data_IF_845297162182
#
_entry.id   IF_845297162182
#
_cell.length_a   1.000
_cell.length_b   1.000
_cell.length_c   1.000
_cell.angle_alpha   90.00
_cell.angle_beta   90.00
_cell.angle_gamma   90.00
#
_symmetry.space_group_name_H-M   'P 1'
#
loop_
_entity.id
_entity.type
_entity.pdbx_description
1 polymer ?
#
# COMPACT_ATOMS: atom_id res chain seq x y z
N UNK A 1 14.19 10.44 15.47
CA UNK A 1 14.70 11.91 15.14
C UNK A 1 13.53 12.75 15.42
N UNK A 2 13.62 14.32 16.15
CA UNK A 2 12.57 15.39 15.40
C UNK A 2 13.11 15.82 14.07
N UNK A 3 11.79 16.39 13.16
CA UNK A 3 11.85 17.01 12.08
C UNK A 3 11.10 18.34 12.51
N UNK A 4 10.96 19.17 10.91
CA UNK A 4 9.91 20.72 11.39
C UNK A 4 8.94 19.94 11.24
N UNK A 5 8.63 18.68 10.57
CA UNK A 5 6.90 18.19 10.79
C UNK A 5 6.56 17.38 12.01
N UNK A 6 7.53 16.83 13.05
CA UNK A 6 7.29 15.81 13.75
C UNK A 6 8.63 15.05 14.12
N UNK A 7 8.03 14.07 14.25
CA UNK A 7 8.90 12.83 14.92
C UNK A 7 9.16 11.54 14.11
N UNK A 8 10.37 11.67 13.43
CA UNK A 8 10.79 10.60 12.81
C UNK A 8 11.30 9.13 13.29
N UNK A 9 10.74 8.14 13.42
CA UNK A 9 10.90 7.06 14.32
C UNK A 9 11.38 5.59 13.23
N UNK A 10 12.07 4.70 13.53
CA UNK A 10 12.58 3.71 12.80
C UNK A 10 11.39 2.60 13.48
N UNK A 11 11.18 2.30 12.43
CA UNK A 11 9.60 1.17 12.97
C UNK A 11 10.54 -0.32 11.77
N UNK A 12 11.06 -1.14 12.74
CA UNK A 12 11.56 -2.61 12.02
C UNK A 12 12.47 -2.25 11.36
N UNK A 13 13.82 -2.69 10.77
CA UNK A 13 14.53 -2.70 9.41
C UNK A 13 14.00 -1.76 8.27
N UNK A 14 13.30 -2.07 8.42
CA UNK A 14 12.98 -1.32 6.79
C UNK A 14 12.00 -0.23 6.13
N UNK A 15 11.53 0.45 7.12
CA UNK A 15 10.36 1.22 7.72
C UNK A 15 11.05 2.61 8.38
N UNK A 16 10.76 3.94 7.85
CA UNK A 16 10.68 4.95 8.87
C UNK A 16 9.37 5.52 8.94
N UNK A 17 8.60 5.97 10.06
CA UNK A 17 7.51 6.54 10.07
C UNK A 17 7.66 7.90 10.84
N UNK A 18 7.39 8.81 10.11
CA UNK A 18 6.72 10.18 10.11
C UNK A 18 5.79 10.24 11.20
N UNK A 19 5.51 10.79 12.22
CA UNK A 19 4.05 11.10 12.95
C UNK A 19 4.73 12.70 13.01
N UNK A 20 3.68 13.02 12.33
CA UNK A 20 2.82 14.18 12.07
C UNK A 20 1.92 14.89 12.81
N UNK A 21 1.43 13.81 13.30
CA UNK A 21 0.16 14.12 14.36
C UNK A 21 -0.79 15.40 14.24
N UNK A 22 -1.30 15.79 12.82
CA UNK A 22 -1.85 16.58 12.38
C UNK A 22 -1.03 17.98 12.49
N UNK A 23 -0.28 18.52 11.97
CA UNK A 23 0.78 19.45 11.79
C UNK A 23 0.45 19.42 9.89
N UNK A 24 0.34 18.73 9.30
CA UNK A 24 -0.35 18.73 8.35
C UNK A 24 -2.26 18.82 7.90
N UNK A 25 -2.39 19.83 8.12
CA UNK A 25 -4.26 19.97 8.51
C UNK A 25 -4.79 19.22 7.20
N UNK A 26 -5.49 18.30 7.36
CA UNK A 26 -6.82 17.59 6.10
C UNK A 26 -8.12 17.48 7.45
N UNK A 27 -8.83 17.50 6.35
CA UNK A 27 -10.51 17.35 6.57
C UNK A 27 -11.42 17.28 5.79
N UNK A 28 -11.53 16.38 4.86
CA UNK A 28 -11.90 15.44 3.91
C UNK A 28 -13.30 14.67 4.73
N UNK A 29 -14.51 14.65 4.24
CA UNK A 29 -15.69 14.22 4.21
C UNK A 29 -16.03 13.19 3.45
N UNK A 30 -15.29 13.06 2.49
CA UNK A 30 -15.45 12.11 1.20
C UNK A 30 -14.27 11.41 1.00
N UNK A 31 -13.98 10.26 -0.21
CA UNK A 31 -13.35 9.67 -0.78
C UNK A 31 -12.20 10.88 -1.37
N UNK A 32 -13.54 11.69 -2.74
CA UNK A 32 -12.73 12.25 -3.82
C UNK A 32 -12.14 13.86 -2.96
N UNK A 33 -12.70 14.44 -2.11
CA UNK A 33 -11.84 15.47 -0.92
C UNK A 33 -11.38 15.33 -0.12
N UNK A 34 -10.73 13.77 0.01
CA UNK A 34 -9.84 13.02 0.87
C UNK A 34 -8.50 13.16 -0.52
N UNK A 35 -8.81 12.50 -1.72
CA UNK A 35 -7.64 12.16 -2.49
C UNK A 35 -7.21 13.82 -2.85
N UNK A 36 -8.16 14.63 -3.31
CA UNK A 36 -7.65 15.96 -3.96
C UNK A 36 -6.76 16.75 -2.55
N UNK A 37 -7.47 16.92 -1.29
CA UNK A 37 -6.50 17.27 -0.59
C UNK A 37 -4.93 16.42 -0.62
N UNK A 38 -5.12 15.19 0.10
CA UNK A 38 -3.53 14.27 -0.51
C UNK A 38 -2.84 14.88 -1.56
N UNK A 39 -3.62 14.65 -2.76
CA UNK A 39 -3.02 15.85 -3.96
C UNK A 39 -2.04 17.33 -3.23
N UNK A 40 -3.28 17.94 -3.35
CA UNK A 40 -2.78 19.18 -2.87
C UNK A 40 -1.40 18.92 -1.84
N UNK A 41 -1.52 18.37 -0.47
CA UNK A 41 -0.77 17.91 0.42
C UNK A 41 0.67 17.52 -0.32
N UNK A 42 0.49 16.75 -1.11
CA UNK A 42 2.39 15.82 -1.64
C UNK A 42 2.81 17.15 -2.58
N UNK A 43 1.98 17.89 -3.62
CA UNK A 43 2.94 19.01 -4.09
C UNK A 43 3.07 19.61 -3.17
N UNK A 44 2.21 20.91 -1.85
CA UNK A 44 3.29 21.58 -1.16
C UNK A 44 3.98 21.15 -0.12
N UNK A 45 4.17 19.96 0.27
CA UNK A 45 5.27 19.41 0.94
C UNK A 45 6.41 18.35 0.34
N UNK A 46 6.65 18.42 -0.99
CA UNK A 46 7.40 18.32 -1.62
C UNK A 46 8.88 17.53 -0.93
N UNK A 47 9.38 18.51 -0.04
CA UNK A 47 10.40 17.64 0.44
C UNK A 47 9.92 16.22 1.10
N UNK A 48 8.86 16.08 1.88
CA UNK A 48 8.64 14.87 2.36
C UNK A 48 7.94 13.81 1.69
N UNK A 49 7.71 14.28 0.28
CA UNK A 49 7.81 13.20 -0.83
C UNK A 49 8.60 13.40 -2.33
N UNK A 50 9.98 13.13 -1.97
CA UNK A 50 10.81 12.99 -3.38
C UNK A 50 10.68 12.26 -4.58
N UNK A 51 9.63 12.16 -5.05
CA UNK A 51 8.76 11.74 -6.03
C UNK A 51 8.32 12.32 -7.47
N UNK A 52 8.84 12.05 -8.26
CA UNK A 52 8.58 12.35 -9.73
C UNK A 52 7.63 11.92 -10.08
N UNK A 53 6.37 12.95 -10.72
CA UNK A 53 4.97 12.88 -10.81
C UNK A 53 4.47 11.52 -10.37
N UNK A 54 4.28 12.18 -9.26
CA UNK A 54 3.95 10.76 -7.86
C UNK A 54 2.32 10.55 -8.57
N UNK A 55 2.24 9.38 -8.26
CA UNK A 55 0.80 8.55 -8.69
C UNK A 55 0.19 8.43 -7.11
N UNK A 56 -1.03 8.80 -6.69
CA UNK A 56 -1.97 8.62 -6.05
C UNK A 56 -2.78 8.15 -6.12
N UNK A 57 -2.86 6.94 -5.10
CA UNK A 57 -3.88 6.06 -4.56
C UNK A 57 -4.88 5.85 -3.39
N UNK A 58 -6.04 5.73 -3.24
CA UNK A 58 -6.74 5.21 -1.84
C UNK A 58 -6.10 3.84 -1.88
N UNK A 59 -6.54 3.32 -0.75
CA UNK A 59 -6.33 2.38 0.18
C UNK A 59 -7.83 1.39 0.74
N UNK A 60 -8.38 0.36 0.68
CA UNK A 60 -9.67 0.69 1.03
C UNK A 60 -9.13 0.03 2.51
N UNK A 61 -9.49 0.68 3.76
CA UNK A 61 -9.39 0.49 5.36
C UNK A 61 -10.72 0.10 5.85
N UNK A 62 -10.14 -0.96 7.07
CA UNK A 62 -11.55 -0.91 7.83
C UNK A 62 -11.79 0.32 8.60
N UNK A 63 -13.13 0.70 8.22
CA UNK A 63 -13.88 1.33 8.83
C UNK A 63 -14.54 0.83 10.43
N UNK A 64 -13.51 2.13 11.60
CA UNK A 64 -14.42 1.91 12.48
C UNK A 64 -15.19 2.95 12.97
N UNK A 65 -16.42 3.13 12.94
CA UNK A 65 -17.03 4.27 13.72
C UNK A 65 -16.42 4.92 15.11
N UNK A 66 -16.39 6.35 14.77
CA UNK A 66 -16.86 7.45 14.11
C UNK A 66 -15.53 7.95 13.60
N UNK A 67 -14.45 7.45 13.57
CA UNK A 67 -13.17 8.22 12.72
C UNK A 67 -13.15 7.13 11.45
N UNK A 68 -13.08 8.35 10.17
CA UNK A 68 -12.91 7.84 8.88
C UNK A 68 -11.43 8.19 9.24
N UNK A 69 -10.35 7.00 8.85
CA UNK A 69 -9.40 7.21 8.54
C UNK A 69 -9.11 6.89 7.35
N UNK A 70 -8.47 7.69 6.48
CA UNK A 70 -7.59 7.41 4.95
C UNK A 70 -6.25 7.26 5.09
N UNK A 71 -6.18 5.87 4.04
CA UNK A 71 -4.80 5.85 4.08
C UNK A 71 -4.75 5.88 2.29
N UNK A 72 -3.30 6.59 2.18
CA UNK A 72 -3.01 6.67 0.23
C UNK A 72 -1.34 5.79 0.31
N UNK A 73 -1.30 5.57 -0.50
CA UNK A 73 0.49 5.42 -1.22
C UNK A 73 0.60 6.02 -2.41
N UNK A 74 1.79 7.07 -2.20
CA UNK A 74 2.51 7.67 -3.26
C UNK A 74 3.48 7.19 -3.74
N UNK A 75 3.74 6.69 -5.56
CA UNK A 75 4.78 5.96 -5.69
C UNK A 75 4.74 7.04 -6.76
N UNK A 76 6.17 6.83 -7.71
CA UNK A 76 6.39 6.97 -8.95
C UNK A 76 5.86 5.96 -9.88
N UNK A 77 5.19 6.77 -11.26
CA UNK A 77 4.90 5.60 -12.20
C UNK A 77 6.06 6.05 -13.20
N UNK A 78 6.99 4.81 -12.52
CA UNK A 78 7.86 4.27 -13.79
C UNK A 78 7.65 3.67 -15.09
N UNK A 79 7.83 4.69 -16.18
CA UNK A 79 7.63 3.19 -17.47
C UNK A 79 8.55 2.02 -17.11
N UNK A 80 8.03 1.06 -16.70
CA UNK A 80 8.02 -0.61 -16.51
C UNK A 80 8.03 -0.70 -17.59
N UNK A 81 9.52 -1.22 -17.61
CA UNK A 81 9.61 -2.27 -19.54
C UNK A 81 8.98 -3.66 -19.30
N UNK A 82 7.86 -3.70 -19.90
CA UNK A 82 6.79 -4.70 -19.96
C UNK A 82 5.93 -4.71 -18.53
N UNK A 83 5.27 -5.43 -17.88
CA UNK A 83 4.59 -6.15 -17.17
C UNK A 83 5.44 -5.68 -15.34
N UNK A 84 6.70 -5.55 -15.84
CA UNK A 84 7.46 -4.97 -14.00
C UNK A 84 6.76 -3.84 -13.50
N UNK A 85 6.61 -4.63 -12.00
CA UNK A 85 6.22 -2.72 -11.22
C UNK A 85 7.85 -2.35 -11.12
N UNK A 86 7.73 -0.86 -10.57
CA UNK A 86 8.90 -0.16 -10.28
C UNK A 86 9.03 -0.55 -8.82
N UNK A 87 10.18 -0.55 -8.61
CA UNK A 87 10.51 -0.20 -7.41
C UNK A 87 9.74 0.14 -6.07
N UNK A 88 9.42 1.92 -7.04
CA UNK A 88 8.74 2.66 -5.90
C UNK A 88 7.04 2.67 -5.82
N UNK A 89 6.53 1.88 -6.69
CA UNK A 89 5.05 1.31 -6.74
C UNK A 89 5.08 -0.40 -6.22
N UNK A 90 6.38 -0.79 -5.79
CA UNK A 90 6.73 -2.14 -5.06
C UNK A 90 6.41 -1.42 -3.79
N UNK A 91 7.14 -0.55 -3.42
CA UNK A 91 7.54 0.37 -1.87
C UNK A 91 7.15 1.57 -1.70
N UNK A 92 6.23 1.81 -2.10
CA UNK A 92 5.04 3.66 -2.01
C UNK A 92 5.59 3.96 -0.75
N UNK A 93 5.52 5.15 -0.74
CA UNK A 93 5.17 6.19 0.75
C UNK A 93 3.64 5.74 1.20
N UNK A 94 3.35 5.81 2.31
CA UNK A 94 2.37 5.46 2.91
C UNK A 94 2.07 6.58 3.51
N UNK A 95 0.81 7.57 3.17
CA UNK A 95 -0.14 8.38 4.06
C UNK A 95 -1.10 7.76 4.82
N UNK A 96 -0.94 8.50 6.21
CA UNK A 96 -2.52 8.43 7.16
C UNK A 96 -2.84 9.73 7.70
N UNK A 97 -4.06 10.01 7.42
CA UNK A 97 -5.02 10.74 7.39
C UNK A 97 -6.63 10.47 7.87
N UNK A 98 -6.75 11.61 8.90
CA UNK A 98 -7.99 11.80 9.45
C UNK A 98 -8.52 12.77 9.93
N UNK A 99 -9.62 13.25 10.21
CA UNK A 99 -10.25 14.35 10.67
C UNK A 99 -9.67 15.48 11.42
N UNK A 100 -8.30 14.95 12.03
CA UNK A 100 -7.66 15.58 13.23
C UNK A 100 -6.47 15.77 12.42
N UNK A 101 -6.15 15.65 10.62
CA UNK A 101 -5.10 15.91 10.08
C UNK A 101 -4.39 14.85 9.74
N UNK A 102 -3.03 15.19 9.06
CA UNK A 102 -2.29 13.91 8.48
C UNK A 102 -1.93 13.65 9.94
N UNK A 103 -1.69 12.21 10.02
CA UNK A 103 -1.25 11.31 11.55
C UNK A 103 0.25 11.58 11.01
N UNK A 104 0.67 9.86 10.23
CA UNK A 104 1.86 9.33 9.72
C UNK A 104 2.02 9.68 8.44
N UNK A 105 3.39 9.32 7.88
CA UNK A 105 3.72 9.18 6.69
C UNK A 105 4.90 8.02 6.98
N UNK A 106 4.69 7.14 6.43
CA UNK A 106 5.16 5.89 6.29
C UNK A 106 6.82 6.02 4.91
N UNK A 107 7.74 5.77 5.03
CA UNK A 107 8.62 6.14 4.23
C UNK A 107 9.65 4.63 4.17
N UNK A 108 9.49 3.36 2.82
CA UNK A 108 10.11 2.14 2.89
C UNK A 108 11.82 3.34 2.95
N UNK A 109 12.87 2.55 3.55
CA UNK A 109 14.11 2.55 3.73
C UNK A 109 14.98 2.15 3.45
N UNK A 110 14.67 0.55 2.97
CA UNK A 110 15.46 -0.74 1.79
C UNK A 110 15.21 -0.12 0.58
N UNK A 111 16.43 -0.34 0.08
CA UNK A 111 16.23 -0.87 -1.55
C UNK A 111 16.27 -2.36 -1.77
N UNK A 112 15.05 -2.77 -2.47
CA UNK A 112 15.43 -4.13 -2.85
C UNK A 112 16.15 -4.09 -4.48
N UNK A 113 16.97 -5.14 -4.56
CA UNK A 113 17.65 -5.31 -5.69
C UNK A 113 16.90 -6.76 -6.61
N UNK A 114 16.95 -6.44 -8.21
CA UNK A 114 15.76 -6.82 -8.59
C UNK A 114 17.08 -8.32 -8.81
N UNK A 115 16.36 -9.53 -8.76
CA UNK A 115 16.99 -11.05 -8.50
C UNK A 115 16.47 -11.76 -9.58
N UNK A 116 15.23 -12.30 -10.01
CA UNK A 116 15.03 -12.69 -11.08
C UNK A 116 13.54 -12.49 -11.28
N UNK A 117 13.62 -12.70 -13.03
CA UNK A 117 11.97 -12.46 -13.26
C UNK A 117 10.78 -14.33 -12.96
N UNK A 118 9.97 -13.95 -12.38
CA UNK A 118 9.22 -15.19 -12.25
C UNK A 118 7.81 -14.70 -13.23
N UNK A 119 7.36 -15.57 -13.83
CA UNK A 119 5.67 -15.19 -14.25
C UNK A 119 4.65 -15.64 -13.23
N UNK A 120 4.29 -14.23 -13.38
CA UNK A 120 2.85 -14.03 -12.18
C UNK A 120 1.58 -14.58 -12.88
N UNK A 121 0.83 -14.79 -12.06
CA UNK A 121 -0.62 -14.66 -12.57
C UNK A 121 -1.30 -13.55 -13.13
N UNK A 122 -2.12 -13.42 -13.76
CA UNK A 122 -3.01 -12.79 -14.28
C UNK A 122 -4.04 -12.03 -13.25
N UNK A 123 -4.36 -10.82 -12.83
CA UNK A 123 -5.70 -10.52 -12.22
C UNK A 123 -6.98 -11.42 -12.05
N UNK A 124 -7.00 -11.68 -13.73
CA UNK A 124 -8.53 -12.62 -13.88
C UNK A 124 -8.15 -14.39 -12.94
N UNK A 125 -6.83 -15.02 -13.20
CA UNK A 125 -6.20 -16.29 -12.39
C UNK A 125 -6.03 -15.84 -11.05
N UNK A 126 -5.90 -14.67 -10.74
CA UNK A 126 -5.96 -14.43 -8.91
C UNK A 126 -6.96 -14.34 -8.61
N UNK A 127 -7.89 -13.72 -9.32
CA UNK A 127 -9.29 -13.68 -8.79
C UNK A 127 -10.03 -15.14 -8.89
N UNK A 128 -10.12 -16.44 -9.75
CA UNK A 128 -10.40 -17.58 -9.94
C UNK A 128 -9.61 -18.35 -8.96
N UNK A 129 -8.48 -18.22 -8.31
CA UNK A 129 -7.56 -19.05 -7.15
C UNK A 129 -7.92 -18.64 -5.57
N UNK A 130 -8.45 -17.22 -5.72
CA UNK A 130 -9.02 -16.52 -4.29
C UNK A 130 -9.63 -17.54 -3.80
N UNK A 131 -9.89 -18.18 -2.97
CA UNK A 131 -10.52 -19.04 -1.87
C UNK A 131 -11.10 -17.61 -0.67
N UNK A 132 -12.36 -16.94 -1.54
CA UNK A 132 -13.08 -16.05 -0.31
C UNK A 132 -13.40 -16.99 0.89
N UNK A 133 -12.72 -16.26 2.32
CA UNK A 133 -12.96 -16.51 3.71
C UNK A 133 -14.24 -16.60 3.51
N UNK A 134 -14.84 -17.66 4.60
CA UNK A 134 -15.93 -17.18 5.22
C UNK A 134 -16.48 -16.01 5.88
N UNK A 135 -17.64 -15.32 5.81
CA UNK A 135 -18.08 -14.61 6.50
C UNK A 135 -17.23 -13.14 5.77
N UNK A 136 -17.34 -12.97 4.51
CA UNK A 136 -16.53 -12.16 3.64
C UNK A 136 -17.09 -12.22 2.39
N UNK A 137 -17.65 -11.11 1.81
CA UNK A 137 -18.16 -11.25 0.17
C UNK A 137 -16.87 -11.61 -0.99
N UNK A 138 -17.71 -11.74 -2.38
CA UNK A 138 -16.41 -12.17 -2.92
C UNK A 138 -15.80 -10.91 -3.38
N UNK A 139 -14.51 -10.88 -4.00
CA UNK A 139 -13.79 -9.79 -4.18
C UNK A 139 -13.80 -8.64 -5.05
N UNK A 140 -13.85 -7.75 -5.45
CA UNK A 140 -14.63 -7.00 -6.46
C UNK A 140 -13.13 -6.08 -7.30
N UNK A 141 -13.30 -6.07 -8.41
CA UNK A 141 -11.71 -5.82 -9.04
C UNK A 141 -11.31 -4.74 -8.92
N UNK A 142 -11.90 -3.86 -8.65
CA UNK A 142 -11.31 -2.32 -8.08
C UNK A 142 -11.02 -2.45 -6.76
N UNK A 143 -11.25 -3.08 -6.10
CA UNK A 143 -10.24 -3.73 -4.47
C UNK A 143 -9.34 -4.85 -4.68
N UNK A 144 -8.96 -5.21 -5.46
CA UNK A 144 -7.54 -5.74 -5.70
C UNK A 144 -6.25 -5.02 -5.86
N UNK A 145 -4.99 -4.95 -5.03
CA UNK A 145 -4.01 -4.12 -5.54
C UNK A 145 -2.89 -5.16 -5.75
N UNK A 146 -1.92 -4.73 -6.86
CA UNK A 146 -0.51 -6.04 -6.53
C UNK A 146 0.26 -5.27 -5.61
N UNK A 147 0.85 -5.77 -4.83
CA UNK A 147 1.79 -5.32 -3.39
C UNK A 147 3.26 -6.13 -3.11
N UNK A 148 3.99 -5.83 -2.90
CA UNK A 148 5.17 -6.42 -2.33
C UNK A 148 5.44 -6.77 -1.38
N UNK A 149 5.78 -8.13 -0.80
CA UNK A 149 5.96 -8.43 0.50
C UNK A 149 6.88 -9.74 1.10
N UNK A 150 7.74 -9.15 1.81
CA UNK A 150 8.95 -9.77 2.45
C UNK A 150 8.16 -11.06 2.61
N UNK A 151 8.98 -12.80 2.18
CA UNK A 151 8.74 -13.66 2.80
C UNK A 151 8.92 -13.48 4.88
N UNK A 152 8.61 -14.51 5.44
CA UNK A 152 8.80 -15.31 6.69
C UNK A 152 10.45 -14.76 7.00
N UNK A 153 11.38 -14.94 5.89
CA UNK A 153 12.85 -15.04 6.32
C UNK A 153 13.11 -13.50 6.08
N UNK A 154 12.39 -12.33 5.73
CA UNK A 154 12.91 -11.11 5.39
C UNK A 154 13.66 -11.26 4.22
N UNK A 155 14.02 -12.32 3.79
CA UNK A 155 15.48 -12.38 2.52
C UNK A 155 14.52 -12.02 1.08
N UNK A 156 13.14 -12.33 0.49
CA UNK A 156 12.64 -11.85 -0.55
C UNK A 156 11.51 -11.50 -0.55
N UNK A 157 11.73 -10.37 -1.50
CA UNK A 157 10.62 -9.26 -1.46
C UNK A 157 10.32 -10.10 -2.94
N UNK A 158 8.51 -10.67 -2.64
CA UNK A 158 7.54 -11.12 -3.83
C UNK A 158 6.23 -10.47 -4.00
N UNK A 159 5.72 -10.52 -4.86
CA UNK A 159 4.79 -10.20 -5.88
C UNK A 159 3.48 -11.17 -4.96
N UNK A 160 2.59 -10.25 -4.18
CA UNK A 160 1.13 -10.48 -3.86
C UNK A 160 -0.09 -9.73 -4.89
N UNK A 161 -1.17 -10.19 -4.79
CA UNK A 161 -2.43 -10.08 -5.08
C UNK A 161 -3.27 -9.49 -3.36
N UNK A 162 -3.32 -8.57 -3.21
CA UNK A 162 -3.76 -7.94 -1.94
C UNK A 162 -5.92 -7.63 -2.18
N UNK A 163 -6.44 -8.59 -1.72
CA UNK A 163 -7.97 -8.39 -1.61
C UNK A 163 -8.26 -7.67 -0.87
N UNK A 164 -9.27 -6.58 -0.81
CA UNK A 164 -9.95 -6.27 0.19
C UNK A 164 -11.38 -6.68 0.00
N UNK A 165 -12.02 -7.32 0.64
CA UNK A 165 -12.90 -8.16 0.98
C UNK A 165 -13.69 -7.93 1.88
N UNK A 166 -15.30 -7.07 1.80
CA UNK A 166 -16.18 -6.66 2.50
C UNK A 166 -16.83 -7.77 3.57
N UNK A 167 -16.79 -7.03 4.87
CA UNK A 167 -16.95 -8.20 6.14
C UNK A 167 -18.49 -8.14 5.44
N UNK A 168 -19.20 -9.44 6.35
CA UNK A 168 -20.79 -9.54 6.34
C UNK A 168 -20.86 -9.63 7.54
N UNK A 169 -20.60 -8.90 8.57
CA UNK A 169 -20.33 -9.32 9.84
C UNK A 169 -20.62 -7.81 10.34
N UNK A 170 -19.38 -6.98 9.63
CA UNK A 170 -19.37 -5.59 10.58
C UNK A 170 -19.36 -4.57 9.27
N UNK A 171 -19.59 -2.87 9.23
CA UNK A 171 -19.23 -2.57 7.92
C UNK A 171 -17.91 -2.44 8.44
N UNK A 172 -16.79 -2.52 6.98
CA UNK A 172 -15.54 -2.88 7.12
C UNK A 172 -15.02 -3.81 5.84
N UNK A 173 -13.99 -3.73 5.42
CA UNK A 173 -12.92 -4.62 4.69
C UNK A 173 -12.00 -5.35 5.51
N UNK A 174 -11.93 -6.49 5.08
CA UNK A 174 -10.36 -7.15 5.83
C UNK A 174 -9.47 -7.09 4.28
N UNK A 175 -8.52 -7.28 4.54
CA UNK A 175 -6.79 -7.70 3.85
C UNK A 175 -6.48 -9.47 4.01
N UNK A 176 -6.77 -9.63 2.47
CA UNK A 176 -6.13 -11.27 2.28
C UNK A 176 -5.00 -11.11 0.99
N UNK A 177 -3.74 -11.72 1.40
CA UNK A 177 -2.99 -11.69 0.20
C UNK A 177 -2.13 -13.00 -0.37
N UNK A 178 -2.74 -13.45 -1.75
CA UNK A 178 -2.61 -14.16 -2.63
C UNK A 178 -1.11 -13.89 -2.94
N UNK A 179 -0.02 -15.03 -3.02
CA UNK A 179 1.23 -15.16 -3.72
C UNK A 179 0.82 -14.81 -5.34
N UNK A 180 1.28 -13.77 -5.89
CA UNK A 180 1.48 -13.77 -7.48
C UNK A 180 2.13 -14.35 -8.32
N UNK A 181 3.05 -15.32 -7.77
CA UNK A 181 3.73 -16.10 -8.29
C UNK A 181 2.89 -17.37 -8.61
N UNK A 182 3.10 -18.19 -9.88
CA UNK A 182 2.50 -19.13 -10.91
C UNK A 182 3.11 -20.52 -9.63
N UNK A 183 2.23 -21.22 -9.06
CA UNK A 183 2.72 -22.01 -8.13
C UNK A 183 3.47 -23.28 -8.67
N UNK A 184 3.87 -23.64 -9.91
CA UNK A 184 4.61 -24.19 -10.16
C UNK A 184 6.45 -23.90 -9.96
N UNK A 185 6.46 -21.95 -9.87
CA UNK A 185 7.68 -21.68 -9.58
C UNK A 185 8.19 -22.09 -8.40
N UNK A 186 6.80 -21.45 -7.21
CA UNK A 186 7.52 -21.94 -5.89
C UNK A 186 8.16 -22.45 -5.49
N UNK A 187 7.65 -23.92 -5.94
CA UNK A 187 8.59 -24.86 -5.82
C UNK A 187 9.96 -24.92 -5.88
N UNK A 188 10.71 -23.88 -6.42
CA UNK A 188 11.92 -24.04 -6.97
C UNK A 188 12.40 -23.28 -5.82
N UNK A 189 12.23 -22.13 -5.30
CA UNK A 189 12.52 -21.46 -3.96
C UNK A 189 12.64 -22.24 -2.57
N UNK A 190 12.04 -23.58 -2.75
CA UNK A 190 12.56 -24.27 -1.07
C UNK A 190 13.43 -25.37 -1.27
N UNK A 191 14.35 -25.14 -2.46
CA UNK A 191 15.28 -26.25 -2.58
C UNK A 191 17.19 -25.16 -2.26
#
# INVERSE_FOLDING_TARGET
>A
ADTPWGRLDLVGSDQGELFVNGAISFSASSLDEAKAQIEQIVQSYSALFPIENPVIESIPVRTTEPQTTYTFIVYAREKAEGDRLSTSEARPITIYANKGGVQAIVYPLDTADWEADYPVLSLEEAIRAFETPAGYEAPQSDRIWRIWKSDAAGTWLMPYYRFYVKSQTYDGYEAFDLCAIQPEYLKQAEK
#
